data_IF_303787802838
#
_entry.id   IF_303787802838
#
_cell.length_a   1.000
_cell.length_b   1.000
_cell.length_c   1.000
_cell.angle_alpha   90.00
_cell.angle_beta   90.00
_cell.angle_gamma   90.00
#
_symmetry.space_group_name_H-M   'P 1'
#
loop_
_entity.id
_entity.type
_entity.pdbx_description
1 polymer ?
#
# COMPACT_ATOMS: atom_id res chain seq x y z
N UNK A 1 2.45 25.10 -1.75
CA UNK A 1 2.24 24.93 -2.21
C UNK A 1 1.49 24.89 -2.78
N UNK A 2 1.11 25.20 -2.60
CA UNK A 2 1.08 24.46 -3.53
C UNK A 2 0.26 24.46 -4.33
N UNK A 3 -0.69 24.72 -4.30
CA UNK A 3 -1.67 25.15 -5.33
C UNK A 3 -1.75 23.95 -5.99
N UNK A 4 -2.56 23.65 -6.08
CA UNK A 4 -3.00 23.10 -7.38
C UNK A 4 -2.45 21.54 -7.63
N UNK A 5 -1.26 21.24 -7.06
CA UNK A 5 -0.98 19.64 -7.75
C UNK A 5 -1.56 19.06 -6.11
N UNK A 6 -2.26 18.21 -6.93
CA UNK A 6 -2.91 17.01 -5.79
C UNK A 6 -2.01 15.74 -5.79
N UNK A 7 -2.10 14.90 -4.74
CA UNK A 7 -1.16 14.03 -4.56
C UNK A 7 -2.33 12.73 -4.49
N UNK A 8 -1.75 11.68 -4.45
CA UNK A 8 -2.36 10.47 -4.33
C UNK A 8 -0.92 9.42 -4.13
N UNK A 9 -1.31 8.21 -3.23
CA UNK A 9 -0.71 7.04 -2.95
C UNK A 9 -0.85 6.15 -4.13
N UNK A 10 0.22 5.46 -4.27
CA UNK A 10 0.35 4.46 -4.77
C UNK A 10 0.76 3.35 -3.96
N UNK A 11 0.66 2.01 -4.28
CA UNK A 11 1.04 1.01 -3.95
C UNK A 11 1.98 0.06 -4.73
N UNK A 12 2.35 0.47 -5.66
CA UNK A 12 3.08 -0.78 -6.74
C UNK A 12 4.35 -1.01 -5.97
N UNK A 13 4.71 -0.27 -5.25
CA UNK A 13 6.11 -0.89 -4.44
C UNK A 13 5.56 -2.25 -3.74
N UNK A 14 4.33 -2.67 -2.61
CA UNK A 14 4.32 -3.21 -2.04
C UNK A 14 3.88 -4.80 -2.82
N UNK A 15 3.43 -4.37 -4.11
CA UNK A 15 2.75 -5.70 -4.91
C UNK A 15 4.65 -6.48 -5.02
N UNK A 16 5.92 -5.70 -5.47
CA UNK A 16 6.94 -5.62 -5.82
C UNK A 16 7.03 -6.83 -4.99
N UNK A 17 6.90 -6.27 -3.92
CA UNK A 17 8.14 -6.56 -2.86
C UNK A 17 7.60 -8.16 -2.52
N UNK A 18 5.79 -8.09 -2.96
CA UNK A 18 5.51 -9.92 -2.11
C UNK A 18 5.68 -10.63 -2.91
N UNK A 19 6.01 -10.18 -4.17
CA UNK A 19 6.97 -10.85 -5.50
C UNK A 19 8.26 -11.43 -5.10
N UNK A 20 8.65 -10.46 -4.82
CA UNK A 20 10.33 -10.71 -4.30
C UNK A 20 10.18 -11.71 -3.34
N UNK A 21 9.44 -11.51 -2.57
CA UNK A 21 9.23 -12.45 -1.80
C UNK A 21 8.43 -13.64 -1.16
N UNK A 22 7.75 -14.07 -2.52
CA UNK A 22 7.28 -15.38 -2.87
C UNK A 22 5.79 -15.63 -2.19
N UNK A 23 5.43 -14.12 -2.35
CA UNK A 23 3.87 -14.15 -1.47
C UNK A 23 3.09 -13.92 -1.91
N UNK A 24 1.56 -14.35 -1.64
CA UNK A 24 0.31 -13.86 -2.32
C UNK A 24 -0.27 -13.35 -1.49
N UNK A 25 -1.06 -11.75 -1.75
CA UNK A 25 -1.79 -10.84 -1.45
C UNK A 25 -2.77 -11.50 -0.67
N UNK A 26 -3.50 -12.91 -0.94
CA UNK A 26 -4.40 -13.49 0.08
C UNK A 26 -3.69 -13.36 1.62
N UNK A 27 -2.22 -14.46 1.31
CA UNK A 27 -1.48 -14.17 2.68
C UNK A 27 -0.79 -13.55 3.16
N UNK A 28 -0.75 -12.25 3.10
CA UNK A 28 -0.63 -10.93 3.48
C UNK A 28 -2.10 -10.38 4.24
N UNK A 29 -2.72 -10.33 3.48
CA UNK A 29 -4.28 -10.04 3.83
C UNK A 29 -4.74 -10.76 5.27
N UNK A 30 -4.34 -11.87 5.31
CA UNK A 30 -5.05 -12.87 6.28
C UNK A 30 -3.85 -12.72 7.52
N UNK A 31 -2.45 -12.35 7.10
CA UNK A 31 -1.35 -12.46 8.03
C UNK A 31 -1.48 -10.87 8.79
N UNK A 32 -2.04 -9.94 8.24
CA UNK A 32 -2.41 -8.51 8.80
C UNK A 32 -3.93 -8.61 9.65
N UNK A 33 -4.66 -9.35 9.52
CA UNK A 33 -5.66 -9.37 9.83
C UNK A 33 -7.21 -7.97 9.14
N UNK A 34 -6.59 -8.27 7.68
CA UNK A 34 -7.49 -6.63 7.09
C UNK A 34 -8.75 -7.95 6.41
N UNK A 35 -9.27 -6.88 6.14
CA UNK A 35 -10.67 -7.01 5.48
C UNK A 35 -10.48 -7.06 4.31
N UNK A 36 -11.39 -7.75 3.47
CA UNK A 36 -11.14 -7.77 1.65
C UNK A 36 -11.47 -6.48 0.55
N UNK A 37 -12.44 -5.54 1.49
CA UNK A 37 -12.33 -4.26 0.91
C UNK A 37 -11.19 -3.19 1.46
N UNK A 38 -10.85 -3.48 2.31
CA UNK A 38 -9.24 -2.76 2.73
C UNK A 38 -8.55 -3.44 1.76
N UNK A 39 -8.25 -4.38 1.11
CA UNK A 39 -7.31 -5.33 0.38
C UNK A 39 -7.63 -5.00 -1.19
N UNK A 40 -8.78 -4.14 -1.70
CA UNK A 40 -9.63 -3.92 -2.93
C UNK A 40 -9.02 -2.14 -2.96
N UNK A 41 -9.04 -1.54 -2.11
CA UNK A 41 -8.47 -0.41 -1.93
C UNK A 41 -7.05 -0.59 -2.45
N UNK A 42 -6.36 -1.12 -1.25
CA UNK A 42 -4.95 -0.81 -2.15
C UNK A 42 -4.54 -1.23 -3.32
N UNK A 43 -5.76 -2.14 -3.92
CA UNK A 43 -5.43 -3.10 -5.27
C UNK A 43 -5.64 -1.71 -6.30
N UNK A 44 -6.65 -0.24 -5.47
CA UNK A 44 -7.15 0.56 -6.60
C UNK A 44 -6.27 1.84 -6.17
N UNK A 45 -5.13 1.98 -5.23
CA UNK A 45 -4.45 2.89 -5.09
C UNK A 45 -5.32 4.02 -4.41
N UNK A 46 -6.45 3.36 -3.46
CA UNK A 46 -6.72 4.26 -2.96
C UNK A 46 -6.94 4.45 -0.91
N UNK A 47 -7.42 5.58 -0.42
CA UNK A 47 -6.28 5.66 0.89
C UNK A 47 -7.17 4.48 2.33
N UNK A 48 -5.99 4.40 2.92
CA UNK A 48 -6.44 3.22 3.71
C UNK A 48 -5.66 3.64 4.98
N UNK A 49 -6.42 3.40 6.13
CA UNK A 49 -5.66 3.90 7.99
C UNK A 49 -4.62 3.12 7.90
N UNK A 50 -3.79 4.07 8.74
CA UNK A 50 -2.38 4.26 9.05
C UNK A 50 -2.64 3.54 9.54
N UNK A 51 -3.08 2.27 10.91
CA UNK A 51 -2.94 0.69 11.13
C UNK A 51 -2.32 -0.19 10.53
N UNK A 52 -3.82 0.05 9.52
CA UNK A 52 -3.38 -1.12 8.27
C UNK A 52 -1.83 -1.03 8.05
N UNK A 53 -1.67 0.18 7.29
CA UNK A 53 0.04 0.07 6.70
C UNK A 53 0.97 -0.24 7.70
N UNK A 54 0.75 0.44 8.73
CA UNK A 54 1.72 -0.17 10.01
C UNK A 54 1.65 -1.85 10.33
N UNK A 55 0.70 -2.28 10.15
CA UNK A 55 0.35 -3.62 10.14
C UNK A 55 1.15 -4.25 9.10
N UNK A 56 1.02 -3.75 7.93
CA UNK A 56 1.84 -4.41 6.43
C UNK A 56 3.16 -4.42 6.91
N UNK A 57 3.67 -2.97 7.99
CA UNK A 57 5.34 -2.71 7.99
C UNK A 57 5.80 -3.79 8.80
N UNK A 58 4.97 -4.12 9.63
CA UNK A 58 5.63 -4.94 10.74
C UNK A 58 5.46 -6.33 10.16
N UNK A 59 4.78 -6.56 9.94
CA UNK A 59 4.32 -8.00 9.25
C UNK A 59 5.73 -8.57 8.21
N UNK A 60 6.11 -7.47 7.15
CA UNK A 60 6.96 -7.78 6.09
C UNK A 60 8.68 -6.65 6.86
N UNK A 61 8.46 -6.35 7.96
CA UNK A 61 9.78 -5.63 8.19
C UNK A 61 10.80 -4.40 7.63
N UNK A 62 9.17 -3.91 7.33
CA UNK A 62 9.51 -2.50 6.15
C UNK A 62 9.44 -1.20 6.81
N UNK A 63 9.35 -0.08 5.82
CA UNK A 63 9.38 1.20 6.13
C UNK A 63 7.90 1.44 4.88
N UNK A 64 7.27 2.63 5.19
CA UNK A 64 6.35 3.21 4.32
C UNK A 64 6.90 3.06 3.37
N UNK A 65 7.75 3.59 3.11
CA UNK A 65 8.65 4.31 1.71
C UNK A 65 9.26 2.77 0.81
N UNK A 66 8.94 1.42 1.50
CA UNK A 66 8.72 0.16 0.76
C UNK A 66 8.03 -0.27 0.38
N UNK A 67 6.98 0.26 0.86
CA UNK A 67 5.35 -0.55 -0.02
C UNK A 67 4.61 1.05 -0.70
N UNK A 68 4.67 1.96 -0.47
CA UNK A 68 4.06 3.20 -1.07
C UNK A 68 4.64 4.45 -1.40
N UNK A 69 4.29 5.21 -2.08
CA UNK A 69 4.59 6.51 -3.10
C UNK A 69 3.45 7.16 -2.63
N UNK A 70 4.07 8.56 -2.85
CA UNK A 70 2.76 9.54 -3.24
C UNK A 70 3.69 10.32 -4.52
N UNK A 71 2.32 10.07 -5.46
CA UNK A 71 2.61 10.07 -6.87
C UNK A 71 1.76 11.87 -7.08
N UNK A 72 2.08 12.77 -7.89
CA UNK A 72 0.97 13.60 -8.85
C UNK A 72 -0.42 12.69 -9.20
N UNK A 73 -1.68 13.66 -8.92
CA UNK A 73 -3.10 12.69 -9.20
C UNK A 73 -2.88 12.94 -10.74
N UNK A 74 -2.21 13.43 -11.56
CA UNK A 74 -2.62 13.32 -12.70
C UNK A 74 -1.50 12.52 -13.53
N UNK A 75 -0.77 11.63 -13.08
CA UNK A 75 0.54 10.55 -13.34
C UNK A 75 -0.12 9.54 -13.57
N UNK A 76 0.18 9.00 -14.03
CA UNK A 76 -0.62 7.79 -15.32
C UNK A 76 0.37 6.72 -14.62
#
# INVERSE_FOLDING_TARGET
MGGGAEMKVRYNKLWKLLIDKGMKKSQLREAVGASKSTFAKLGKNENVTLPVLLNICEYLECDFGDIMEAVPENEV
#
